data_IF_399088397546
#
_entry.id   IF_399088397546
#
_cell.length_a   1.000
_cell.length_b   1.000
_cell.length_c   1.000
_cell.angle_alpha   90.00
_cell.angle_beta   90.00
_cell.angle_gamma   90.00
#
_symmetry.space_group_name_H-M   'P 1'
#
loop_
_entity.id
_entity.type
_entity.pdbx_description
1 polymer ?
#
# COMPACT_ATOMS: atom_id res chain seq x y z
N UNK A 1 10.70 10.51 2.59
CA UNK A 1 9.58 9.54 2.83
C UNK A 1 10.05 8.23 2.33
N UNK A 2 9.72 7.14 2.75
CA UNK A 2 9.80 6.11 2.15
C UNK A 2 8.65 5.72 0.95
N UNK A 3 8.81 5.06 0.12
CA UNK A 3 7.65 4.28 -0.39
C UNK A 3 6.04 3.57 0.15
N UNK A 4 7.26 3.23 0.94
CA UNK A 4 5.92 2.79 2.04
C UNK A 4 5.00 3.39 2.96
N UNK A 5 5.92 4.64 3.17
CA UNK A 5 5.27 5.47 4.26
C UNK A 5 4.12 6.22 2.89
N UNK A 6 4.86 6.58 1.95
CA UNK A 6 3.71 7.65 1.60
C UNK A 6 2.47 6.81 0.92
N UNK A 7 2.53 5.31 0.32
CA UNK A 7 1.70 4.74 0.12
C UNK A 7 0.35 4.36 1.40
N UNK A 8 1.01 4.14 2.82
CA UNK A 8 0.44 4.08 3.59
C UNK A 8 -0.25 5.29 3.72
N UNK A 9 0.18 6.39 3.78
CA UNK A 9 -0.30 7.66 4.07
C UNK A 9 -1.66 8.29 3.20
N UNK A 10 -1.71 7.60 1.88
CA UNK A 10 -2.27 7.56 0.90
C UNK A 10 -3.54 6.65 0.91
N UNK A 11 -3.64 5.80 1.53
CA UNK A 11 -4.42 4.71 1.95
C UNK A 11 -5.27 5.22 2.70
N UNK A 12 -4.56 5.51 4.30
CA UNK A 12 -5.11 6.07 5.70
C UNK A 12 -5.82 7.41 5.48
N UNK A 13 -5.42 8.12 4.41
CA UNK A 13 -6.10 9.32 4.59
C UNK A 13 -7.29 9.58 2.75
N UNK A 14 -7.56 8.05 2.45
CA UNK A 14 -8.80 7.87 1.88
C UNK A 14 -8.46 8.69 0.19
N UNK A 15 -6.79 8.27 0.08
CA UNK A 15 -6.69 9.32 -1.38
C UNK A 15 -6.20 7.79 -2.26
N UNK A 16 -6.34 6.85 -1.83
CA UNK A 16 -6.21 5.53 -2.41
C UNK A 16 -6.72 4.15 -2.40
N UNK A 17 -7.58 3.90 -2.97
CA UNK A 17 -7.78 2.38 -2.61
C UNK A 17 -7.42 1.12 -2.53
N UNK A 18 -8.18 -0.03 -2.45
CA UNK A 18 -7.11 -0.93 -2.29
C UNK A 18 -6.22 -1.87 -3.58
N UNK A 19 -7.17 -1.60 -4.57
CA UNK A 19 -6.87 -1.59 -5.91
C UNK A 19 -5.11 -0.95 -6.25
N UNK A 20 -5.37 0.23 -5.49
CA UNK A 20 -4.47 1.08 -5.99
C UNK A 20 -2.91 0.60 -5.15
N UNK A 21 -3.25 0.65 -3.69
CA UNK A 21 -2.23 -0.37 -2.76
C UNK A 21 -1.93 -2.04 -3.11
N UNK A 22 -2.52 -2.73 -4.02
CA UNK A 22 -2.26 -3.89 -4.79
C UNK A 22 -1.16 -3.74 -5.80
N UNK A 23 -1.71 -2.64 -6.92
CA UNK A 23 -0.60 -2.13 -7.82
C UNK A 23 0.64 -1.87 -7.34
N UNK A 24 0.82 -1.07 -6.47
CA UNK A 24 2.16 -0.48 -5.82
C UNK A 24 2.98 -1.61 -5.39
N UNK A 25 2.49 -3.10 -5.38
CA UNK A 25 3.10 -4.17 -4.99
C UNK A 25 3.53 -4.74 -6.29
N UNK A 26 2.65 -4.63 -7.50
CA UNK A 26 3.15 -5.40 -8.59
C UNK A 26 4.50 -4.41 -9.16
N UNK A 27 4.15 -2.75 -8.44
CA UNK A 27 5.60 -2.11 -9.23
C UNK A 27 7.05 -2.31 -8.49
N UNK A 28 6.44 -3.10 -7.21
CA UNK A 28 7.63 -3.15 -6.53
C UNK A 28 8.03 -2.28 -5.58
N UNK A 29 6.73 -1.31 -5.32
CA UNK A 29 7.12 0.22 -4.49
C UNK A 29 6.86 -0.45 -3.18
N UNK A 30 5.96 -1.20 -2.88
CA UNK A 30 6.30 -2.01 -1.14
C UNK A 30 6.04 -3.78 -1.69
N UNK A 31 6.09 -4.14 -0.75
CA UNK A 31 6.34 -5.89 -0.42
C UNK A 31 4.43 -5.97 -0.19
N UNK A 32 4.19 -7.32 -0.81
CA UNK A 32 2.96 -8.36 -0.28
C UNK A 32 3.15 -8.08 1.67
N UNK A 33 3.98 -8.06 2.21
CA UNK A 33 4.14 -7.58 3.42
C UNK A 33 3.45 -6.62 4.41
N UNK A 34 3.80 -5.54 3.42
CA UNK A 34 3.75 -4.23 3.20
C UNK A 34 2.34 -3.79 2.86
N UNK A 35 1.69 -4.60 2.11
CA UNK A 35 0.45 -4.52 1.61
C UNK A 35 -0.60 -4.69 2.82
N UNK A 36 -0.23 -6.28 3.75
CA UNK A 36 -1.10 -6.20 5.16
C UNK A 36 -0.86 -5.77 5.52
N UNK A 37 0.07 -4.56 6.04
CA UNK A 37 0.72 -3.90 7.14
C UNK A 37 -0.14 -2.76 6.89
N UNK A 38 -0.45 -2.26 5.97
CA UNK A 38 -1.05 -1.32 5.16
C UNK A 38 -2.78 -1.02 5.46
N UNK A 39 -3.08 -2.48 4.77
CA UNK A 39 -4.26 -2.38 4.87
C UNK A 39 -5.23 -3.61 5.69
N UNK A 40 -4.51 -4.57 6.55
CA UNK A 40 -5.11 -5.23 7.29
C UNK A 40 -5.55 -6.67 6.59
N UNK A 41 -5.12 -6.52 5.11
CA UNK A 41 -5.58 -7.39 4.61
C UNK A 41 -4.83 -8.46 3.77
N UNK A 42 -4.74 -9.75 3.52
CA UNK A 42 -4.09 -10.68 2.93
C UNK A 42 -3.91 -10.42 1.55
N UNK A 43 -2.60 -10.05 0.82
CA UNK A 43 -2.50 -9.93 -0.49
C UNK A 43 -2.83 -11.33 -0.78
#
# INVERSE_FOLDING_TARGET
>A
MSKFEKVKYYYDNGLWNISRVRNSVVKNWITAEEFEEITGIDY
#
